data_IF_191096001828
#
_entry.id   IF_191096001828
#
_cell.length_a   1.000
_cell.length_b   1.000
_cell.length_c   1.000
_cell.angle_alpha   90.00
_cell.angle_beta   90.00
_cell.angle_gamma   90.00
#
_symmetry.space_group_name_H-M   'P 1'
#
loop_
_entity.id
_entity.type
_entity.pdbx_description
1 polymer ?
#
# COMPACT_ATOMS: atom_id res chain seq x y z
N UNK A 1 -27.37 -6.29 22.39
CA UNK A 1 -28.33 -7.44 21.67
C UNK A 1 -26.97 -7.97 20.87
N UNK A 2 -26.95 -9.40 20.81
CA UNK A 2 -25.98 -10.71 19.79
C UNK A 2 -26.13 -10.55 18.65
N UNK A 3 -25.28 -10.70 17.93
CA UNK A 3 -25.30 -10.44 16.43
C UNK A 3 -25.74 -11.75 16.37
N UNK A 4 -25.08 -12.92 17.45
CA UNK A 4 -26.27 -14.40 16.94
C UNK A 4 -27.78 -14.36 16.71
N UNK A 5 -28.35 -13.48 18.05
CA UNK A 5 -29.79 -13.12 18.19
C UNK A 5 -30.33 -12.09 16.61
N UNK A 6 -29.77 -11.71 15.75
CA UNK A 6 -30.30 -11.30 14.19
C UNK A 6 -30.69 -12.52 13.19
N UNK A 7 -31.88 -11.95 12.82
CA UNK A 7 -32.01 -13.21 11.74
C UNK A 7 -30.52 -13.41 10.79
N UNK A 8 -30.72 -14.96 10.18
CA UNK A 8 -29.59 -15.70 9.48
C UNK A 8 -28.94 -14.33 8.52
N UNK A 9 -29.80 -13.69 7.64
CA UNK A 9 -29.97 -12.74 6.70
C UNK A 9 -29.09 -12.05 6.41
N UNK A 10 -29.12 -10.94 8.15
CA UNK A 10 -28.74 -9.74 8.29
C UNK A 10 -27.70 -9.79 9.22
N UNK A 11 -27.25 -11.10 9.48
CA UNK A 11 -25.71 -11.51 9.74
C UNK A 11 -24.79 -11.18 8.88
N UNK A 12 -23.70 -10.25 9.11
CA UNK A 12 -22.59 -9.94 8.63
C UNK A 12 -21.86 -11.01 7.66
N UNK A 13 -21.48 -12.55 8.39
CA UNK A 13 -21.10 -13.50 7.66
C UNK A 13 -21.59 -13.85 6.97
N UNK A 14 -22.70 -14.29 7.33
CA UNK A 14 -23.35 -15.13 6.62
C UNK A 14 -23.93 -14.17 4.93
N UNK A 15 -24.24 -12.82 5.06
CA UNK A 15 -24.41 -12.24 4.05
C UNK A 15 -23.22 -11.72 3.29
N UNK A 16 -21.98 -11.99 3.84
CA UNK A 16 -20.65 -12.11 2.99
C UNK A 16 -20.88 -13.45 2.20
N UNK A 17 -21.01 -14.15 3.01
CA UNK A 17 -20.82 -16.09 2.18
C UNK A 17 -22.47 -15.95 0.93
N UNK A 18 -23.25 -15.43 0.88
CA UNK A 18 -24.56 -15.63 0.44
C UNK A 18 -24.94 -14.39 -0.54
N UNK A 19 -24.55 -13.51 -0.17
CA UNK A 19 -24.62 -12.14 -1.10
C UNK A 19 -23.53 -11.62 -1.54
N UNK A 20 -22.19 -11.82 -1.34
CA UNK A 20 -20.98 -10.93 -1.59
C UNK A 20 -20.35 -9.52 -0.51
N UNK A 21 -19.18 -9.33 -0.85
CA UNK A 21 -18.56 -8.21 0.14
C UNK A 21 -19.18 -6.86 -0.38
N UNK A 22 -19.36 -6.73 -1.56
CA UNK A 22 -20.12 -5.16 -2.10
C UNK A 22 -21.67 -5.15 -1.31
N UNK A 23 -22.43 -6.03 -0.52
CA UNK A 23 -23.36 -5.55 -0.10
C UNK A 23 -23.46 -5.40 0.92
N UNK A 24 -22.10 -5.65 1.88
CA UNK A 24 -21.71 -5.23 3.81
C UNK A 24 -21.31 -3.42 3.07
N UNK A 25 -21.19 -2.84 4.34
CA UNK A 25 -20.95 -1.73 4.92
C UNK A 25 -19.44 -1.95 5.51
N UNK A 26 -18.62 -1.00 5.23
CA UNK A 26 -17.51 -0.84 5.98
C UNK A 26 -17.41 -1.85 7.17
N UNK A 27 -18.12 -1.24 8.33
CA UNK A 27 -18.36 -1.71 9.78
C UNK A 27 -18.37 -2.76 9.66
N UNK A 28 -19.17 -3.42 8.74
CA UNK A 28 -19.85 -5.43 8.89
C UNK A 28 -18.79 -5.72 7.90
N UNK A 29 -17.43 -5.34 7.16
CA UNK A 29 -16.30 -5.97 6.57
C UNK A 29 -15.45 -6.20 8.06
N UNK A 30 -15.21 -5.12 8.85
CA UNK A 30 -14.30 -4.95 9.70
C UNK A 30 -14.62 -5.88 10.82
N UNK A 31 -16.00 -6.38 11.12
CA UNK A 31 -16.70 -7.14 11.90
C UNK A 31 -16.67 -9.01 11.77
N UNK A 32 -16.35 -9.19 10.65
CA UNK A 32 -16.00 -10.27 9.97
C UNK A 32 -14.91 -10.48 10.32
N UNK A 33 -13.78 -9.85 10.06
CA UNK A 33 -12.46 -9.68 10.56
C UNK A 33 -12.18 -10.15 12.35
N UNK A 34 -12.98 -8.89 13.01
CA UNK A 34 -13.10 -9.14 14.47
C UNK A 34 -13.35 -10.28 14.86
N UNK A 35 -14.38 -11.05 14.22
CA UNK A 35 -14.79 -12.51 14.93
C UNK A 35 -15.91 -12.00 15.73
N UNK A 36 -15.82 -11.35 16.82
CA UNK A 36 -16.11 -11.52 18.42
C UNK A 36 -16.24 -9.32 18.87
N UNK A 37 -17.48 -9.22 19.37
CA UNK A 37 -17.09 -7.93 20.29
C UNK A 37 -16.77 -8.50 21.34
N UNK A 38 -17.12 -7.32 22.22
CA UNK A 38 -16.80 -7.05 23.93
C UNK A 38 -17.94 -7.61 24.88
N UNK A 39 -18.34 -7.26 26.18
CA UNK A 39 -19.38 -7.50 26.88
C UNK A 39 -20.34 -6.28 26.68
N UNK A 40 -21.55 -6.16 26.19
CA UNK A 40 -22.33 -5.39 26.02
C UNK A 40 -21.81 -4.49 24.64
N UNK A 41 -21.14 -4.65 24.11
CA UNK A 41 -21.24 -4.34 22.42
C UNK A 41 -20.88 -5.80 21.23
N UNK A 42 -21.49 -5.47 20.25
CA UNK A 42 -21.62 -6.22 19.37
C UNK A 42 -20.01 -6.30 18.49
N UNK A 43 -19.32 -7.24 17.35
CA UNK A 43 -18.38 -6.92 16.86
C UNK A 43 -18.90 -5.74 15.75
N UNK A 44 -19.90 -6.08 14.98
CA UNK A 44 -20.04 -4.32 14.14
C UNK A 44 -20.44 -2.97 15.17
N UNK A 45 -20.23 -2.90 16.80
CA UNK A 45 -20.35 -1.95 17.49
C UNK A 45 -18.77 -1.27 17.12
N UNK A 46 -18.63 -2.35 17.98
CA UNK A 46 -16.62 -2.64 18.01
C UNK A 46 -16.01 -1.94 16.41
N UNK A 47 -16.65 -2.49 15.17
CA UNK A 47 -16.24 -1.97 14.31
C UNK A 47 -16.58 -0.33 13.68
N UNK A 48 -17.45 -0.36 14.18
CA UNK A 48 -17.73 1.06 14.00
C UNK A 48 -16.87 2.38 15.04
N UNK A 49 -16.34 2.41 16.08
CA UNK A 49 -15.54 2.51 17.20
C UNK A 49 -14.37 2.92 16.72
N UNK A 50 -13.95 1.88 16.05
CA UNK A 50 -12.63 1.11 15.51
C UNK A 50 -12.16 2.47 13.90
N UNK A 51 -13.30 2.78 13.32
CA UNK A 51 -13.36 3.12 12.01
C UNK A 51 -13.39 4.46 12.35
N UNK A 52 -14.18 4.72 12.99
CA UNK A 52 -14.55 6.39 14.19
C UNK A 52 -13.15 6.46 14.59
N UNK A 53 -12.49 6.27 15.67
CA UNK A 53 -11.18 6.57 15.67
C UNK A 53 -10.16 6.20 15.14
N UNK A 54 -10.20 5.78 13.68
CA UNK A 54 -9.22 6.02 12.64
C UNK A 54 -9.13 6.62 11.76
N UNK A 55 -10.64 7.62 11.78
CA UNK A 55 -10.67 8.66 10.73
C UNK A 55 -11.56 7.33 9.15
N UNK A 56 -11.58 6.29 9.44
CA UNK A 56 -12.18 5.32 8.09
C UNK A 56 -11.43 4.18 8.03
N UNK A 57 -11.67 3.45 7.15
CA UNK A 57 -10.87 2.28 6.65
C UNK A 57 -9.21 1.88 5.95
N UNK A 58 -9.18 3.33 5.37
CA UNK A 58 -7.92 3.72 5.00
C UNK A 58 -6.40 3.70 6.42
N UNK A 59 -7.13 4.67 7.37
CA UNK A 59 -6.14 5.11 8.36
C UNK A 59 -5.74 3.45 9.06
N UNK A 60 -7.14 2.78 9.66
CA UNK A 60 -6.92 1.43 10.43
C UNK A 60 -6.33 0.57 9.57
N UNK A 61 -6.74 0.38 8.47
CA UNK A 61 -5.65 -0.45 7.78
C UNK A 61 -4.66 -0.68 7.88
N UNK A 62 -3.79 1.13 7.17
CA UNK A 62 -2.27 1.58 8.02
C UNK A 62 -2.07 1.42 9.31
N UNK A 63 -2.77 1.46 10.34
CA UNK A 63 -2.35 1.15 11.65
C UNK A 63 -1.98 -0.21 11.57
N UNK A 64 -2.83 -1.12 10.88
CA UNK A 64 -2.13 -2.61 11.15
C UNK A 64 -2.03 -3.16 11.96
N UNK A 65 -0.70 -4.19 12.18
CA UNK A 65 -0.56 -4.38 14.05
C UNK A 65 -0.05 -3.66 14.79
N UNK A 66 -0.10 -2.22 14.43
CA UNK A 66 -0.10 -1.35 15.62
C UNK A 66 -1.45 -0.60 16.29
N UNK A 67 -2.73 -1.28 15.34
CA UNK A 67 -3.94 -1.31 15.85
C UNK A 67 -3.92 -1.04 17.68
N UNK A 68 -3.51 0.32 18.10
CA UNK A 68 -3.43 0.38 19.82
C UNK A 68 -4.54 -0.40 20.42
N UNK A 69 -4.02 -0.83 21.49
CA UNK A 69 -4.73 -1.52 22.05
C UNK A 69 -5.78 -1.06 22.96
N UNK A 70 -7.41 -1.34 22.28
CA UNK A 70 -8.36 -1.11 22.55
C UNK A 70 -8.84 -1.83 23.09
N UNK A 71 -9.85 -1.78 24.30
CA UNK A 71 -10.86 -2.55 25.17
C UNK A 71 -11.46 -3.30 23.75
N UNK A 72 -11.21 -5.11 23.68
CA UNK A 72 -11.75 -5.95 22.70
C UNK A 72 -10.81 -5.81 21.31
N UNK A 73 -9.83 -5.32 20.98
CA UNK A 73 -8.68 -5.83 20.22
C UNK A 73 -7.25 -6.51 20.77
N UNK A 74 -7.70 -6.94 21.40
CA UNK A 74 -6.31 -8.12 21.71
C UNK A 74 -5.50 -8.44 20.62
N UNK A 75 -4.20 -8.35 20.98
CA UNK A 75 -3.00 -9.45 20.30
C UNK A 75 -3.80 -10.42 19.26
N UNK A 76 -4.55 -11.48 19.07
CA UNK A 76 -4.90 -12.07 17.76
C UNK A 76 -6.23 -11.47 16.86
N UNK A 77 -6.63 -10.57 17.17
CA UNK A 77 -7.05 -9.57 15.98
C UNK A 77 -6.23 -8.21 15.39
N UNK A 78 -5.75 -8.04 16.03
CA UNK A 78 -3.98 -7.25 15.52
C UNK A 78 -3.69 -8.18 14.75
N UNK A 79 -3.01 -9.62 14.81
CA UNK A 79 -2.81 -10.60 14.21
C UNK A 79 -3.09 -10.42 12.94
N UNK A 80 -4.64 -11.13 13.07
CA UNK A 80 -5.37 -11.05 11.87
C UNK A 80 -5.48 -9.94 10.45
N UNK A 81 -5.86 -8.83 11.31
CA UNK A 81 -5.49 -7.35 10.76
C UNK A 81 -4.34 -7.32 9.69
N UNK A 82 -2.84 -7.63 10.76
CA UNK A 82 -1.71 -7.58 10.12
C UNK A 82 -1.90 -8.80 8.37
N UNK A 83 -2.06 -9.69 9.16
CA UNK A 83 -2.35 -10.83 7.98
C UNK A 83 -3.04 -10.95 7.00
N UNK A 84 -4.20 -10.04 6.98
CA UNK A 84 -5.01 -9.85 5.79
C UNK A 84 -4.88 -8.87 5.13
N UNK A 85 -3.57 -7.83 5.78
CA UNK A 85 -2.96 -6.79 5.03
C UNK A 85 -2.01 -7.21 4.10
N UNK A 86 -1.28 -8.01 4.70
CA UNK A 86 -0.10 -8.45 4.42
C UNK A 86 -0.27 -9.70 3.31
N UNK A 87 -1.24 -10.17 3.29
CA UNK A 87 -1.53 -11.38 2.56
C UNK A 87 -2.73 -10.26 0.91
N UNK A 88 -3.04 -9.63 0.73
CA UNK A 88 -3.59 -8.72 -0.03
C UNK A 88 -2.52 -7.82 -0.44
N UNK A 89 -1.24 -7.44 0.33
CA UNK A 89 -0.16 -6.51 -0.41
C UNK A 89 0.88 -7.71 -1.33
N UNK A 90 0.90 -9.00 -0.83
CA UNK A 90 1.31 -10.11 -1.92
C UNK A 90 0.47 -10.52 -2.83
N UNK A 91 -0.67 -10.80 -2.64
CA UNK A 91 -1.57 -10.50 -4.06
C UNK A 91 -1.48 -9.84 -5.18
N UNK A 92 -1.43 -8.59 -4.67
CA UNK A 92 -1.25 -7.63 -5.51
C UNK A 92 0.29 -7.35 -6.08
N UNK A 93 1.04 -8.04 -5.45
CA UNK A 93 2.58 -8.09 -5.71
C UNK A 93 3.03 -8.68 -6.83
N UNK A 94 2.23 -10.08 -6.18
CA UNK A 94 1.90 -11.26 -7.38
C UNK A 94 1.67 -11.14 -8.43
N UNK A 95 0.21 -10.38 -8.92
CA UNK A 95 -0.36 -9.98 -10.04
C UNK A 95 0.32 -9.13 -10.97
N UNK A 96 1.26 -8.48 -10.40
CA UNK A 96 2.17 -6.92 -10.90
C UNK A 96 3.37 -7.94 -11.58
N UNK A 97 4.03 -9.10 -10.35
CA UNK A 97 4.76 -9.97 -11.38
C UNK A 97 4.19 -11.02 -12.43
N UNK A 98 3.29 -11.49 -12.12
CA UNK A 98 2.51 -12.06 -13.44
C UNK A 98 1.75 -11.58 -14.60
N UNK A 99 1.10 -10.25 -14.52
CA UNK A 99 0.69 -9.78 -15.42
C UNK A 99 2.08 -8.92 -16.74
N UNK A 100 1.67 -9.54 -17.51
CA UNK A 100 2.75 -9.10 -18.69
C UNK A 100 2.17 -7.29 -19.21
N UNK A 101 1.78 -6.67 -18.24
CA UNK A 101 1.66 -5.40 -18.27
C UNK A 101 1.56 -4.84 -17.38
N UNK A 102 2.47 -4.03 -16.75
CA UNK A 102 2.14 -2.54 -15.63
C UNK A 102 1.57 -1.59 -16.35
N UNK A 103 0.34 -2.18 -17.24
CA UNK A 103 -0.28 -1.30 -18.44
C UNK A 103 -1.14 -0.66 -18.07
N UNK A 104 -1.69 -0.84 -16.32
CA UNK A 104 -2.18 -0.06 -15.69
C UNK A 104 -1.48 0.37 -14.35
N UNK A 105 -1.45 1.89 -14.35
CA UNK A 105 -1.11 3.04 -13.69
C UNK A 105 -1.77 2.40 -12.18
N UNK A 106 -3.07 2.58 -11.96
CA UNK A 106 -4.04 2.16 -11.27
C UNK A 106 -3.31 0.65 -10.47
N UNK A 107 -3.08 -0.18 -11.10
CA UNK A 107 -2.40 -1.48 -10.05
C UNK A 107 -0.99 -1.16 -9.68
N UNK A 108 -0.28 -0.46 -10.23
CA UNK A 108 0.42 -0.14 -9.42
C UNK A 108 0.59 1.21 -8.54
N UNK A 109 -0.06 1.74 -8.57
CA UNK A 109 -0.71 2.92 -7.43
C UNK A 109 -1.40 2.22 -6.13
N UNK A 110 -2.28 1.40 -6.42
CA UNK A 110 -3.21 0.48 -5.48
C UNK A 110 -1.86 -0.28 -4.47
N UNK A 111 -0.60 -0.95 -5.18
CA UNK A 111 0.57 -1.65 -4.90
C UNK A 111 1.34 -0.48 -4.06
N UNK A 112 1.60 0.50 -4.47
CA UNK A 112 2.42 1.31 -3.76
C UNK A 112 2.09 1.79 -2.41
N UNK A 113 0.49 1.93 -2.88
CA UNK A 113 -0.50 2.59 -1.62
C UNK A 113 -0.21 1.92 -0.22
N UNK A 114 -0.44 0.56 -0.55
CA UNK A 114 -0.28 -0.76 0.64
C UNK A 114 0.90 -0.75 0.78
N UNK A 115 2.00 -0.59 0.01
CA UNK A 115 3.43 -0.77 0.65
C UNK A 115 3.82 -0.10 1.68
N UNK A 116 3.78 1.49 1.05
CA UNK A 116 4.42 2.83 1.28
C UNK A 116 3.54 3.77 2.34
N UNK A 117 2.18 3.91 2.19
CA UNK A 117 1.35 4.48 3.10
C UNK A 117 1.75 4.67 4.37
N UNK A 118 1.74 3.35 4.83
CA UNK A 118 1.40 3.63 6.32
C UNK A 118 3.14 3.82 7.35
N UNK A 119 4.41 3.65 5.96
CA UNK A 119 5.46 3.96 6.67
C UNK A 119 6.03 5.48 7.37
N UNK A 120 6.46 5.07 8.37
CA UNK A 120 6.90 6.61 9.39
C UNK A 120 8.28 7.21 9.17
N UNK A 121 8.90 6.75 8.05
CA UNK A 121 10.39 6.90 7.58
C UNK A 121 10.13 7.10 6.44
N UNK A 122 10.82 7.85 5.49
CA UNK A 122 10.50 8.06 3.98
C UNK A 122 11.59 6.54 3.54
N UNK A 123 10.79 5.60 2.35
CA UNK A 123 11.28 4.57 1.67
C UNK A 123 11.12 4.80 0.33
N UNK A 124 12.65 4.75 -0.27
CA UNK A 124 12.50 4.76 -2.01
C UNK A 124 12.74 3.05 -2.26
N UNK A 125 11.14 2.93 -3.49
CA UNK A 125 10.89 1.68 -4.17
C UNK A 125 11.90 1.66 -5.11
N UNK A 126 12.14 1.02 -5.78
CA UNK A 126 12.56 0.86 -7.42
C UNK A 126 11.45 -0.53 -7.86
N UNK A 127 10.95 -0.19 -8.48
CA UNK A 127 9.89 -1.66 -9.59
C UNK A 127 10.80 -1.50 -11.15
N UNK A 128 11.61 -2.94 -10.94
CA UNK A 128 12.33 -3.01 -11.98
C UNK A 128 11.55 -3.79 -13.10
N UNK A 129 11.81 -3.67 -14.40
CA UNK A 129 11.23 -3.96 -15.34
C UNK A 129 11.43 -4.77 -16.73
N UNK A 130 11.42 -5.90 -17.23
CA UNK A 130 11.74 -6.54 -18.29
C UNK A 130 11.18 -5.68 -19.44
N UNK A 131 11.70 -6.20 -21.23
CA UNK A 131 11.55 -5.30 -22.39
C UNK A 131 9.69 -5.57 -22.46
N UNK A 132 8.83 -6.36 -21.64
CA UNK A 132 7.65 -6.07 -22.08
C UNK A 132 7.02 -5.37 -20.59
N UNK A 133 7.73 -4.78 -20.09
CA UNK A 133 7.48 -3.89 -18.93
C UNK A 133 6.66 -5.01 -17.76
N UNK A 134 7.14 -6.57 -17.92
CA UNK A 134 6.60 -7.24 -16.53
C UNK A 134 7.86 -6.78 -15.47
N UNK A 135 7.32 -6.92 -14.15
CA UNK A 135 8.09 -6.43 -12.84
C UNK A 135 9.01 -8.00 -12.83
N UNK A 136 10.41 -7.93 -12.80
CA UNK A 136 11.44 -8.86 -12.54
C UNK A 136 11.10 -8.86 -11.06
N UNK A 137 11.72 -7.68 -10.55
CA UNK A 137 12.20 -7.76 -9.00
C UNK A 137 11.56 -6.07 -8.46
N UNK A 138 11.28 -5.54 -7.31
CA UNK A 138 10.85 -4.84 -6.43
C UNK A 138 11.76 -5.18 -5.16
N UNK A 139 12.34 -3.73 -5.30
CA UNK A 139 13.51 -3.50 -4.34
C UNK A 139 13.46 -2.40 -3.46
N UNK A 140 13.62 -2.02 -1.87
CA UNK A 140 13.86 -0.83 -1.31
C UNK A 140 15.05 -0.35 -0.81
N UNK A 141 15.90 -0.06 -2.40
CA UNK A 141 17.69 0.26 -1.91
C UNK A 141 17.60 1.06 -0.85
N UNK A 142 16.91 1.86 -0.63
CA UNK A 142 17.62 3.29 0.32
C UNK A 142 15.84 3.15 1.61
N UNK A 143 16.59 3.65 2.40
CA UNK A 143 15.57 4.19 4.11
C UNK A 143 15.87 5.25 4.40
N UNK A 144 15.47 6.29 4.50
CA UNK A 144 16.01 7.74 5.47
C UNK A 144 15.58 7.71 6.52
N UNK A 145 15.71 8.84 6.89
CA UNK A 145 15.81 9.59 8.71
C UNK A 145 14.18 10.22 8.69
N UNK A 146 13.27 10.68 9.39
CA UNK A 146 11.67 11.32 9.07
C UNK A 146 11.91 12.49 8.16
N UNK A 147 12.65 12.32 7.45
CA UNK A 147 12.94 14.23 6.93
C UNK A 147 13.59 14.24 5.28
N UNK A 148 14.60 12.77 5.21
CA UNK A 148 15.45 12.95 4.00
C UNK A 148 16.20 11.34 3.86
N UNK A 149 15.65 10.54 2.59
CA UNK A 149 16.29 9.44 1.36
C UNK A 149 17.46 10.29 1.10
N UNK A 150 18.70 9.89 1.14
CA UNK A 150 19.96 9.86 0.15
C UNK A 150 19.96 8.63 -1.09
N UNK A 151 19.60 9.27 -2.25
CA UNK A 151 19.53 7.92 -2.69
C UNK A 151 20.63 8.45 -3.92
N UNK A 152 21.43 7.40 -4.29
CA UNK A 152 22.96 7.48 -4.90
C UNK A 152 22.65 6.91 -6.30
N UNK A 153 22.73 7.21 -7.28
CA UNK A 153 22.26 7.20 -8.69
C UNK A 153 23.12 5.68 -9.22
N UNK A 154 24.29 5.85 -9.01
CA UNK A 154 25.54 5.05 -8.72
C UNK A 154 25.32 3.23 -8.41
N UNK A 155 24.03 3.33 -7.31
CA UNK A 155 23.74 2.23 -6.18
C UNK A 155 22.48 1.63 -7.80
N UNK A 156 21.42 2.69 -7.21
CA UNK A 156 20.22 2.34 -9.00
C UNK A 156 20.68 1.91 -10.00
N UNK A 157 21.93 2.62 -11.06
CA UNK A 157 22.73 1.70 -11.91
C UNK A 157 23.10 0.29 -11.90
N UNK A 158 23.69 -0.19 -10.62
CA UNK A 158 24.30 -1.30 -10.41
C UNK A 158 23.36 -2.10 -9.80
N UNK A 159 21.98 -1.82 -9.13
CA UNK A 159 21.40 -2.74 -9.35
C UNK A 159 19.90 -2.91 -10.81
N UNK A 160 19.63 -1.83 -11.47
CA UNK A 160 19.33 -1.99 -13.28
C UNK A 160 20.45 -3.37 -13.76
N UNK A 161 21.46 -3.06 -13.37
CA UNK A 161 22.37 -3.65 -14.50
C UNK A 161 22.15 -5.74 -13.55
N UNK A 162 22.17 -5.95 -11.99
CA UNK A 162 22.37 -7.21 -11.66
C UNK A 162 21.12 -7.93 -12.17
N UNK A 163 19.85 -6.89 -12.44
CA UNK A 163 18.54 -7.64 -12.85
C UNK A 163 18.54 -7.22 -14.20
N UNK A 164 19.10 -6.93 -14.73
CA UNK A 164 19.18 -7.03 -16.71
C UNK A 164 18.08 -6.49 -17.02
N UNK A 165 17.17 -4.65 -16.27
CA UNK A 165 16.22 -4.24 -16.37
C UNK A 165 16.57 -3.47 -17.62
N UNK A 166 15.23 -3.66 -18.20
CA UNK A 166 15.06 -2.65 -19.36
C UNK A 166 14.03 -1.79 -18.94
N UNK A 167 13.55 -1.60 -17.36
CA UNK A 167 12.97 -0.40 -17.32
C UNK A 167 12.79 -0.46 -15.97
N UNK A 168 12.55 0.90 -15.56
CA UNK A 168 12.22 1.11 -13.94
C UNK A 168 11.02 2.13 -13.46
N UNK A 169 9.73 1.51 -12.34
CA UNK A 169 9.18 2.73 -11.83
C UNK A 169 9.68 2.99 -10.76
N UNK A 170 9.98 4.20 -10.54
CA UNK A 170 10.39 4.75 -8.67
C UNK A 170 9.09 5.10 -8.08
N UNK A 171 8.89 5.03 -6.88
CA UNK A 171 8.33 5.26 -5.92
C UNK A 171 8.87 5.79 -4.42
N UNK A 172 8.17 6.58 -4.22
CA UNK A 172 8.76 7.42 -2.51
C UNK A 172 7.59 7.29 -1.82
N UNK A 173 8.23 7.55 -0.66
CA UNK A 173 6.39 8.35 0.54
C UNK A 173 6.88 9.59 0.86
N UNK A 174 5.66 9.98 1.57
CA UNK A 174 5.94 11.19 1.89
C UNK A 174 5.81 11.30 3.58
N UNK A 175 5.98 10.88 4.71
CA UNK A 175 5.63 10.80 5.99
C UNK A 175 4.61 12.13 6.42
N UNK A 176 5.33 13.13 5.71
CA UNK A 176 4.14 14.42 6.31
C UNK A 176 2.86 14.55 6.05
N UNK A 177 2.69 13.38 4.65
CA UNK A 177 0.89 13.65 4.64
C UNK A 177 0.75 14.21 3.25
N UNK A 178 2.12 15.06 2.66
CA UNK A 178 1.69 16.13 1.82
C UNK A 178 2.17 15.24 0.74
N UNK A 179 1.46 15.07 -0.23
CA UNK A 179 1.77 13.87 -2.26
C UNK A 179 2.61 14.89 -2.34
N UNK A 180 2.68 16.15 -2.50
CA UNK A 180 3.28 17.10 -3.66
C UNK A 180 4.75 16.83 -3.93
N UNK A 181 5.32 16.73 -5.16
CA UNK A 181 6.12 16.74 -5.64
C UNK A 181 7.34 18.06 -5.15
N UNK A 182 8.58 17.83 -4.30
CA UNK A 182 9.47 18.83 -4.12
C UNK A 182 10.66 19.06 -4.99
N UNK A 183 10.92 20.03 -5.10
CA UNK A 183 12.20 20.38 -5.94
C UNK A 183 13.02 19.10 -6.28
N UNK A 184 13.63 18.93 -5.34
CA UNK A 184 14.40 17.51 -4.66
C UNK A 184 14.23 16.24 -5.52
N UNK A 185 12.58 16.23 -5.49
CA UNK A 185 12.59 14.87 -6.01
C UNK A 185 12.77 14.92 -7.42
N UNK A 186 12.12 16.47 -7.75
CA UNK A 186 12.13 16.37 -9.24
C UNK A 186 13.35 16.50 -9.78
N UNK A 187 14.76 16.94 -9.42
CA UNK A 187 15.97 16.71 -9.50
C UNK A 187 16.31 15.50 -9.27
N UNK A 188 16.68 14.61 -8.27
CA UNK A 188 16.47 13.25 -7.79
C UNK A 188 16.16 12.53 -9.45
N UNK A 189 14.71 12.59 -9.30
CA UNK A 189 14.45 11.99 -10.48
C UNK A 189 14.76 12.46 -12.05
N UNK A 190 15.44 13.67 -12.65
CA UNK A 190 16.18 13.65 -13.54
C UNK A 190 17.36 13.05 -13.83
N UNK A 191 18.00 13.40 -12.79
CA UNK A 191 19.20 12.71 -12.21
C UNK A 191 19.75 11.31 -12.40
N UNK A 192 18.47 10.12 -11.87
CA UNK A 192 18.23 9.20 -12.25
C UNK A 192 18.04 8.36 -13.67
N UNK A 193 17.35 9.57 -14.52
CA UNK A 193 16.73 9.45 -15.78
C UNK A 193 18.11 9.05 -16.52
N UNK A 194 18.81 10.84 -16.16
CA UNK A 194 20.23 10.65 -16.85
C UNK A 194 20.72 9.17 -16.47
N UNK A 195 21.06 9.29 -15.56
CA UNK A 195 22.41 8.24 -15.33
C UNK A 195 21.68 6.62 -15.82
N UNK A 196 20.39 6.35 -16.05
CA UNK A 196 19.98 5.42 -16.78
C UNK A 196 19.89 5.17 -17.81
N UNK A 197 19.51 6.50 -18.85
CA UNK A 197 19.63 6.83 -19.87
C UNK A 197 21.37 6.10 -20.76
N UNK A 198 22.33 6.16 -19.73
CA UNK A 198 23.32 6.02 -20.62
C UNK A 198 23.56 4.09 -20.53
N UNK A 199 22.64 3.84 -19.79
CA UNK A 199 22.59 2.26 -19.85
C UNK A 199 21.51 1.87 -20.42
N UNK A 200 20.68 2.46 -21.40
CA UNK A 200 19.79 2.26 -22.32
C UNK A 200 18.47 1.52 -20.92
N UNK A 201 18.53 1.88 -20.13
CA UNK A 201 17.22 1.32 -19.12
C UNK A 201 16.33 2.76 -18.96
N UNK A 202 14.89 2.62 -19.53
CA UNK A 202 13.52 3.78 -19.07
C UNK A 202 13.48 3.94 -17.79
N UNK A 203 13.11 4.96 -17.12
CA UNK A 203 12.14 5.36 -16.52
C UNK A 203 10.81 5.85 -16.81
N UNK A 204 9.98 5.05 -16.46
CA UNK A 204 8.60 5.22 -16.80
C UNK A 204 7.46 5.43 -16.07
N UNK A 205 8.04 5.87 -14.72
CA UNK A 205 7.24 7.29 -13.97
C UNK A 205 8.58 7.12 -12.88
N UNK A 206 7.76 8.19 -11.42
CA UNK A 206 7.85 8.13 -10.45
C UNK A 206 6.63 8.15 -9.88
N UNK A 207 6.38 7.54 -8.53
CA UNK A 207 5.39 7.94 -7.48
C UNK A 207 5.40 8.84 -5.97
N UNK A 208 4.71 9.24 -5.64
CA UNK A 208 5.11 9.73 -4.63
C UNK A 208 3.85 9.39 -3.75
N UNK A 209 3.99 8.81 -2.35
CA UNK A 209 2.46 8.33 -1.58
C UNK A 209 2.73 8.84 -0.38
N UNK A 210 1.56 9.17 -0.17
CA UNK A 210 1.38 10.31 1.29
C UNK A 210 -0.07 10.35 1.64
N UNK A 211 0.11 8.80 2.75
CA UNK A 211 -1.18 8.69 3.22
C UNK A 211 -1.78 7.74 1.99
N UNK A 212 -3.03 8.16 1.97
CA UNK A 212 -4.44 7.31 0.60
C UNK A 212 -3.96 8.27 -0.45
N UNK A 213 -2.99 9.35 -0.95
CA UNK A 213 -2.62 9.50 -1.93
C UNK A 213 -1.75 8.93 -2.67
N UNK A 214 -1.11 8.60 -4.00
CA UNK A 214 -0.69 8.40 -4.78
C UNK A 214 -0.66 9.41 -5.98
N UNK A 215 0.96 10.14 -5.92
CA UNK A 215 0.76 11.02 -7.32
C UNK A 215 1.96 10.26 -8.30
N UNK A 216 1.64 10.01 -9.72
CA UNK A 216 2.34 9.87 -11.00
C UNK A 216 3.48 11.19 -11.54
N UNK A 217 4.35 11.11 -11.65
CA UNK A 217 5.24 12.16 -12.21
C UNK A 217 4.98 12.05 -13.70
N UNK A 218 4.63 10.97 -14.22
CA UNK A 218 4.28 10.75 -15.73
C UNK A 218 3.11 11.59 -15.74
N UNK A 219 2.30 11.17 -15.12
CA UNK A 219 0.46 12.08 -15.41
C UNK A 219 0.96 13.51 -15.30
N UNK A 220 1.25 14.18 -14.89
CA UNK A 220 1.87 15.52 -14.38
C UNK A 220 2.85 16.05 -14.92
N UNK A 221 3.50 14.96 -15.79
CA UNK A 221 4.62 16.07 -16.88
C UNK A 221 5.71 16.52 -17.01
N UNK A 222 5.59 15.90 -15.69
CA UNK A 222 7.31 15.53 -14.53
C UNK A 222 8.50 15.18 -15.08
N UNK A 223 8.23 13.90 -15.56
CA UNK A 223 9.19 12.59 -16.03
C UNK A 223 9.75 13.05 -17.57
#
# INVERSE_FOLDING_TARGET
MRITDWPPSERPRERLLEKGADTLSDAELVAVLLRSGVRGKSAVDLARELLTQYGGVTHMLEAGAELEAMTGVGPAKRAQFAAAIELARRALQEKLEQSAALTSPGAVRDYLRLRLAARKEEAFLCIWLDAQHRAIQIEEPFRGTLTQTSVYPREIVKSALRFNAAAVIFAHNHPSGVAQPSQSDELLTRNLKEALSLIEVKVLDHFIVAGHQAISFAERGLL
#
